data_IF_115485148612
#
_entry.id   IF_115485148612
#
_cell.length_a   1.000
_cell.length_b   1.000
_cell.length_c   1.000
_cell.angle_alpha   90.00
_cell.angle_beta   90.00
_cell.angle_gamma   90.00
#
_symmetry.space_group_name_H-M   'P 1'
#
loop_
_entity.id
_entity.type
_entity.pdbx_description
1 polymer ?
#
# COMPACT_ATOMS: atom_id res chain seq x y z
N UNK A 1 -2.87 23.17 -0.68
CA UNK A 1 -2.21 21.93 -0.67
C UNK A 1 -1.76 21.49 1.01
N UNK A 2 -2.06 20.95 1.99
CA UNK A 2 -2.55 20.87 3.11
C UNK A 2 -1.50 19.46 3.39
N UNK A 3 -0.13 19.38 3.05
CA UNK A 3 0.65 18.01 3.14
C UNK A 3 0.33 17.52 4.20
N UNK A 4 0.13 16.71 5.14
CA UNK A 4 0.31 15.99 6.07
C UNK A 4 1.40 15.21 6.24
N UNK A 5 2.30 14.96 7.14
CA UNK A 5 3.24 14.30 7.37
C UNK A 5 2.82 12.86 8.41
N UNK A 6 2.86 11.88 8.16
CA UNK A 6 2.47 10.41 8.97
C UNK A 6 4.04 10.18 9.53
N UNK A 7 4.09 10.37 10.95
CA UNK A 7 4.99 10.33 11.84
C UNK A 7 4.82 8.62 12.50
N UNK A 8 5.78 7.68 12.56
CA UNK A 8 6.00 6.67 13.38
C UNK A 8 5.78 6.93 14.47
N UNK A 9 5.67 5.96 15.49
CA UNK A 9 5.59 6.16 17.42
C UNK A 9 7.08 7.41 17.70
N UNK A 10 8.05 7.13 16.76
CA UNK A 10 9.95 6.99 16.51
C UNK A 10 9.72 8.60 16.48
N UNK A 11 8.98 9.28 15.86
CA UNK A 11 8.75 10.52 15.33
C UNK A 11 9.37 10.88 13.93
N UNK A 12 9.55 9.25 13.38
CA UNK A 12 10.09 9.34 11.80
C UNK A 12 9.05 9.26 11.18
N UNK A 13 9.14 10.69 9.88
CA UNK A 13 8.04 10.80 9.05
C UNK A 13 8.71 9.28 8.34
N UNK A 14 7.30 8.22 8.00
CA UNK A 14 7.00 7.39 7.51
C UNK A 14 6.02 7.48 5.79
N UNK A 15 5.25 8.55 6.30
CA UNK A 15 4.66 8.56 5.00
C UNK A 15 3.93 10.26 4.98
N UNK A 16 3.52 10.15 3.65
CA UNK A 16 2.61 11.76 3.16
C UNK A 16 0.95 11.56 3.22
N UNK A 17 0.37 11.94 3.74
CA UNK A 17 -1.22 12.48 3.89
C UNK A 17 -1.66 13.00 2.00
N UNK A 18 -2.02 12.49 1.25
CA UNK A 18 -2.45 13.33 0.39
C UNK A 18 -4.13 12.97 0.50
N UNK A 19 -5.07 13.98 0.17
CA UNK A 19 -6.59 13.79 0.08
C UNK A 19 -6.75 13.51 -1.41
N UNK A 20 -7.57 12.54 -1.55
CA UNK A 20 -7.76 11.26 -2.99
C UNK A 20 -8.26 12.62 -3.90
N UNK A 21 -8.74 13.34 -3.55
CA UNK A 21 -9.22 14.53 -4.83
C UNK A 21 -7.94 15.33 -5.28
N UNK A 22 -6.99 15.61 -4.72
CA UNK A 22 -5.76 15.70 -4.70
C UNK A 22 -4.35 14.89 -5.80
N UNK A 23 -4.71 13.89 -5.09
CA UNK A 23 -4.30 12.71 -5.65
C UNK A 23 -4.68 12.55 -7.01
N UNK A 24 -5.64 12.53 -7.13
CA UNK A 24 -6.46 12.28 -8.78
C UNK A 24 -6.08 13.80 -9.73
N UNK A 25 -5.58 15.09 -9.08
CA UNK A 25 -5.11 16.08 -9.95
C UNK A 25 -3.71 15.71 -9.94
N UNK A 26 -2.97 15.11 -9.08
CA UNK A 26 -1.33 15.10 -9.47
C UNK A 26 -1.40 13.61 -10.64
N UNK A 27 -2.21 12.56 -10.56
CA UNK A 27 -2.05 11.53 -11.11
C UNK A 27 -2.51 11.91 -12.77
N UNK A 28 -3.02 13.23 -13.13
CA UNK A 28 -3.47 13.63 -14.43
C UNK A 28 -2.63 14.59 -14.61
N UNK A 29 -2.11 15.22 -13.98
CA UNK A 29 -0.51 16.78 -13.97
C UNK A 29 0.56 15.55 -14.41
N UNK A 30 0.53 14.51 -13.61
CA UNK A 30 2.19 13.98 -13.74
C UNK A 30 2.20 12.90 -14.50
N UNK A 31 1.03 12.42 -15.49
CA UNK A 31 0.87 11.48 -15.96
C UNK A 31 1.30 9.78 -15.32
N UNK A 32 1.01 9.46 -13.98
CA UNK A 32 1.01 8.79 -12.96
C UNK A 32 0.61 7.71 -13.73
N UNK A 33 0.76 6.88 -14.37
CA UNK A 33 -0.06 5.12 -14.14
C UNK A 33 0.55 4.35 -12.72
N UNK A 34 -0.27 4.03 -12.64
CA UNK A 34 -0.51 2.64 -11.44
C UNK A 34 -0.20 1.39 -12.27
N UNK A 35 0.72 1.41 -13.18
CA UNK A 35 1.09 0.04 -14.37
C UNK A 35 2.45 -0.43 -13.43
N UNK A 36 2.82 -0.45 -12.43
CA UNK A 36 4.00 -1.21 -11.57
C UNK A 36 3.21 -2.04 -10.72
N UNK A 37 2.86 -3.41 -11.33
CA UNK A 37 2.11 -4.32 -10.01
C UNK A 37 3.68 -4.27 -9.01
N UNK A 38 3.36 -4.18 -7.82
CA UNK A 38 4.01 -3.65 -6.73
C UNK A 38 4.69 -5.44 -7.28
N UNK A 39 6.06 -5.82 -6.98
CA UNK A 39 7.01 -6.84 -7.27
C UNK A 39 6.58 -7.69 -5.97
N UNK A 40 5.71 -7.77 -5.48
CA UNK A 40 5.19 -8.38 -3.51
C UNK A 40 4.06 -9.71 -3.75
N UNK A 41 3.49 -9.42 -5.29
CA UNK A 41 2.45 -10.79 -5.02
C UNK A 41 3.09 -11.94 -4.99
N UNK A 42 4.19 -12.91 -5.24
CA UNK A 42 4.32 -14.28 -5.10
C UNK A 42 4.92 -14.34 -3.79
N UNK A 43 5.38 -13.89 -3.11
CA UNK A 43 5.52 -13.98 -1.37
C UNK A 43 4.55 -14.06 -0.30
N UNK A 44 3.71 -12.82 -1.05
CA UNK A 44 2.55 -12.40 0.04
C UNK A 44 1.45 -13.45 -0.42
N UNK A 45 1.32 -13.65 -1.96
CA UNK A 45 0.29 -14.92 -2.37
C UNK A 45 0.95 -16.07 -1.61
N UNK A 46 2.24 -16.47 -1.50
CA UNK A 46 2.46 -17.78 -0.29
C UNK A 46 2.24 -17.75 0.88
N UNK A 47 2.34 -16.84 1.82
CA UNK A 47 1.97 -16.67 2.52
C UNK A 47 0.71 -16.62 3.61
N UNK A 48 -0.16 -15.98 2.57
CA UNK A 48 -1.65 -16.30 2.57
C UNK A 48 -2.24 -17.43 2.04
N UNK A 49 -1.75 -18.13 1.17
CA UNK A 49 -1.76 -19.70 0.81
C UNK A 49 -1.35 -20.22 2.08
N UNK A 50 -0.33 -20.39 2.54
CA UNK A 50 0.08 -21.02 3.45
C UNK A 50 -1.03 -21.03 4.94
N UNK A 51 -1.09 -19.69 5.45
CA UNK A 51 -2.45 -19.18 6.46
C UNK A 51 -3.71 -19.98 6.04
N UNK A 52 -3.89 -19.97 4.53
CA UNK A 52 -5.32 -20.58 4.36
C UNK A 52 -5.17 -21.98 4.82
N UNK A 53 -4.05 -22.56 4.41
CA UNK A 53 -4.04 -24.38 4.27
C UNK A 53 -4.00 -24.65 5.57
N UNK A 54 -3.12 -23.77 6.55
CA UNK A 54 -3.20 -24.09 8.06
C UNK A 54 -4.21 -23.77 9.30
N UNK A 55 -5.05 -22.98 8.74
CA UNK A 55 -6.15 -22.38 8.74
C UNK A 55 -7.49 -23.76 8.75
N UNK A 56 -7.06 -24.37 7.96
CA UNK A 56 -8.55 -25.32 7.65
C UNK A 56 -7.87 -26.52 8.75
N UNK A 57 -8.79 -26.79 9.78
CA UNK A 57 -8.72 -27.96 10.69
C UNK A 57 -8.86 -29.31 9.94
N UNK A 58 -8.17 -30.63 10.33
CA UNK A 58 -8.32 -31.48 10.04
C UNK A 58 -9.91 -32.26 9.81
N UNK A 59 -10.29 -32.45 8.77
CA UNK A 59 -11.51 -33.66 8.95
C UNK A 59 -11.11 -35.18 9.27
#
# INVERSE_FOLDING_TARGET
MDIKYLSDDKGKITGVFIPIEEWERLQKAYKITEETPADSNAKLQQSLSEAMKKAKPSE
#
